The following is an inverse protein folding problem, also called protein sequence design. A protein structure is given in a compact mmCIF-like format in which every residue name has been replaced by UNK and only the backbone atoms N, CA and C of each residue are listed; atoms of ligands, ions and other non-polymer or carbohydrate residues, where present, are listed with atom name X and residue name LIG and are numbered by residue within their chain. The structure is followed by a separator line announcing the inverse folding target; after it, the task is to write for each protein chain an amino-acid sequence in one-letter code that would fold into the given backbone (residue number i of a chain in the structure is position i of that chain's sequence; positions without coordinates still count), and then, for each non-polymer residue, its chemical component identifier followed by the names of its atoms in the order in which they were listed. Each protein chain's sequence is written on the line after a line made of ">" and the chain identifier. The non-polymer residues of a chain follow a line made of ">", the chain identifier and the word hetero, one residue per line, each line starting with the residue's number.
data_IF_300296201817
#
_entry.id   IF_300296201817
#
_cell.length_a   1.000
_cell.length_b   1.000
_cell.length_c   1.000
_cell.angle_alpha   90.00
_cell.angle_beta   90.00
_cell.angle_gamma   90.00
#
_symmetry.space_group_name_H-M   'P 1'
#
loop_
_entity.id
_entity.type
_entity.pdbx_description
1 polymer ?
#
# COMPACT_ATOMS: atom_id res chain seq x y z
N UNK A 1 4.56 -4.23 24.79
CA UNK A 1 5.29 -3.24 23.94
C UNK A 1 5.21 -2.03 25.21
N UNK A 2 6.62 -1.70 25.47
CA UNK A 2 6.80 -0.41 26.49
C UNK A 2 6.04 1.03 25.67
N UNK A 3 5.85 1.09 24.36
CA UNK A 3 5.00 1.74 23.16
C UNK A 3 4.45 1.06 22.40
N UNK A 4 3.47 1.86 21.93
CA UNK A 4 2.88 1.37 20.37
C UNK A 4 3.78 2.02 19.38
N UNK A 5 4.18 1.00 18.41
CA UNK A 5 4.81 1.34 16.67
C UNK A 5 4.50 2.09 16.24
N UNK A 6 4.68 2.96 15.52
CA UNK A 6 4.13 4.20 14.98
C UNK A 6 4.54 3.81 13.50
N UNK A 7 3.96 3.78 12.47
CA UNK A 7 4.23 4.16 10.67
C UNK A 7 4.08 5.08 10.46
N UNK A 8 5.02 6.17 9.84
CA UNK A 8 4.59 7.22 8.50
C UNK A 8 5.38 7.21 7.15
N UNK A 9 4.76 5.85 6.55
CA UNK A 9 6.00 5.68 4.77
C UNK A 9 6.64 4.05 5.09
N UNK A 10 5.94 3.57 5.95
CA UNK A 10 6.72 2.08 5.99
C UNK A 10 6.03 0.99 5.14
N UNK A 11 4.95 1.68 4.61
CA UNK A 11 4.39 1.27 3.30
C UNK A 11 3.22 2.23 2.56
N UNK A 12 2.85 2.22 1.04
CA UNK A 12 2.60 2.52 -0.11
C UNK A 12 1.29 3.64 0.77
N UNK A 13 0.63 3.06 1.72
CA UNK A 13 -0.97 2.89 2.04
C UNK A 13 -0.76 4.08 3.83
N UNK A 14 1.00 4.07 4.26
CA UNK A 14 1.56 4.86 5.61
C UNK A 14 1.68 5.98 4.90
N UNK A 15 1.93 6.19 3.61
CA UNK A 15 2.71 7.22 2.55
C UNK A 15 1.64 8.20 2.93
N UNK A 16 2.70 9.70 2.73
CA UNK A 16 2.10 10.85 2.52
C UNK A 16 2.29 11.94 1.35
N UNK A 17 1.12 12.36 0.99
CA UNK A 17 1.08 12.85 -0.36
C UNK A 17 2.21 14.21 -0.51
N UNK A 18 3.02 14.36 -1.74
CA UNK A 18 4.04 15.05 -1.93
C UNK A 18 3.99 16.65 -1.62
N UNK A 19 2.82 16.67 -1.66
CA UNK A 19 2.52 18.48 -1.40
C UNK A 19 2.06 18.78 0.22
N UNK A 20 1.68 17.42 0.73
CA UNK A 20 1.37 17.59 2.03
C UNK A 20 2.92 17.33 3.16
N UNK A 21 3.90 16.33 2.45
CA UNK A 21 4.98 15.92 2.59
C UNK A 21 6.32 17.38 2.61
N UNK A 22 5.87 18.27 1.85
CA UNK A 22 7.08 19.35 1.50
C UNK A 22 6.28 20.82 2.76
N UNK A 23 5.59 20.61 3.01
CA UNK A 23 4.88 21.73 4.21
C UNK A 23 4.85 20.93 5.53
N UNK A 24 5.69 19.58 5.65
CA UNK A 24 5.48 19.00 7.14
C UNK A 24 7.33 19.30 6.89
N UNK A 25 8.02 19.39 6.09
CA UNK A 25 9.65 19.67 6.10
C UNK A 25 9.81 20.77 6.82
N UNK A 26 9.08 21.80 6.02
CA UNK A 26 9.46 22.98 6.15
C UNK A 26 8.21 23.79 7.94
N UNK A 27 7.47 22.62 8.00
CA UNK A 27 6.46 22.80 9.79
C UNK A 27 8.05 22.25 10.69
N UNK A 28 8.51 21.38 10.69
CA UNK A 28 9.61 20.90 11.63
C UNK A 28 10.71 21.73 11.23
N UNK A 29 10.97 22.74 10.68
CA UNK A 29 12.12 23.27 9.82
C UNK A 29 13.54 22.50 9.62
N UNK A 30 13.26 21.49 8.83
CA UNK A 30 14.09 20.61 8.61
C UNK A 30 14.82 20.91 7.07
N UNK A 31 15.75 20.42 6.24
CA UNK A 31 16.71 21.23 4.66
C UNK A 31 15.42 20.75 4.34
N UNK A 32 15.03 21.84 3.29
CA UNK A 32 14.33 22.08 2.11
C UNK A 32 15.22 21.19 0.86
N UNK A 33 14.15 20.02 1.11
CA UNK A 33 14.69 18.53 -0.25
C UNK A 33 13.16 18.83 -1.15
N UNK A 34 13.31 18.62 -2.30
CA UNK A 34 12.03 18.37 -3.57
C UNK A 34 11.85 17.38 -3.21
N UNK A 35 10.47 16.93 -2.95
CA UNK A 35 9.93 15.62 -2.56
C UNK A 35 9.88 14.59 -3.69
N UNK A 36 10.32 13.07 -3.44
CA UNK A 36 10.48 12.38 -3.93
C UNK A 36 9.34 11.44 -4.36
N UNK A 37 8.79 11.28 -5.45
CA UNK A 37 7.72 10.38 -5.24
C UNK A 37 8.32 8.97 -5.76
N UNK A 38 7.35 8.35 -4.67
CA UNK A 38 7.54 6.99 -4.57
C UNK A 38 6.39 6.46 -5.32
N UNK A 39 5.15 6.43 -5.52
CA UNK A 39 4.27 5.85 -6.89
C UNK A 39 3.60 7.17 -7.18
N UNK A 40 3.48 7.38 -8.86
CA UNK A 40 2.95 8.02 -9.15
C UNK A 40 1.37 8.13 -9.57
N UNK A 41 1.15 6.98 -9.34
CA UNK A 41 -0.67 6.66 -9.12
C UNK A 41 -1.23 6.90 -7.80
N UNK A 42 -0.06 7.54 -6.83
CA UNK A 42 -0.61 7.65 -5.40
C UNK A 42 -0.14 9.24 -4.93
N UNK A 43 0.41 9.94 -5.82
CA UNK A 43 1.34 10.91 -5.88
C UNK A 43 1.82 11.05 -4.05
N UNK A 44 2.24 9.97 -3.89
CA UNK A 44 2.78 9.72 -2.39
C UNK A 44 4.46 9.74 -2.37
N UNK A 45 5.26 10.56 -1.78
CA UNK A 45 6.56 10.66 -1.75
C UNK A 45 7.29 9.82 -0.73
N UNK A 46 8.70 9.64 -0.81
CA UNK A 46 9.43 9.13 0.35
C UNK A 46 9.30 9.83 1.60
N UNK A 47 9.34 8.86 3.02
CA UNK A 47 9.13 9.79 3.98
C UNK A 47 10.54 9.44 4.32
N UNK A 48 11.47 10.33 4.24
CA UNK A 48 12.73 10.66 4.57
C UNK A 48 13.23 10.13 6.30
N UNK A 49 14.54 9.75 6.49
CA UNK A 49 14.47 9.26 7.70
C UNK A 49 14.75 10.56 9.11
N UNK A 50 14.74 11.75 8.53
CA UNK A 50 14.55 12.87 9.02
C UNK A 50 13.41 13.36 9.67
N UNK A 51 12.68 13.33 8.86
CA UNK A 51 10.95 13.44 8.78
C UNK A 51 10.62 12.20 10.13
N UNK A 52 10.91 11.36 9.12
CA UNK A 52 10.34 10.08 10.00
C UNK A 52 10.70 10.24 11.72
N UNK A 53 12.01 10.78 11.84
CA UNK A 53 12.23 10.99 13.62
C UNK A 53 11.99 12.31 14.04
N UNK A 54 11.16 13.22 13.16
CA UNK A 54 10.11 13.88 13.51
C UNK A 54 8.64 13.27 13.62
N UNK A 55 8.23 12.44 13.33
CA UNK A 55 7.01 11.88 13.34
C UNK A 55 6.87 11.16 14.26
N UNK A 56 7.93 10.31 14.66
CA UNK A 56 8.57 9.01 16.12
C UNK A 56 7.97 7.69 15.20
N UNK A 57 8.34 7.41 13.72
CA UNK A 57 8.51 6.35 12.91
C UNK A 57 9.40 4.79 13.82
N UNK A 58 8.63 4.13 14.03
CA UNK A 58 9.05 2.85 13.97
C UNK A 58 9.31 1.52 13.13
N UNK A 59 8.80 2.29 11.87
CA UNK A 59 8.84 1.34 10.46
C UNK A 59 9.31 2.20 9.20
N UNK A 60 10.04 1.67 8.64
CA UNK A 60 10.92 1.79 7.45
C UNK A 60 10.66 1.12 6.14
N UNK A 61 10.54 1.38 4.96
CA UNK A 61 10.25 0.76 4.11
C UNK A 61 11.57 0.72 3.26
N UNK A 62 11.54 -0.54 2.67
CA UNK A 62 12.82 -0.99 1.77
C UNK A 62 12.33 -0.41 0.08
N UNK A 63 12.45 0.87 0.03
CA UNK A 63 11.88 1.88 -1.05
C UNK A 63 11.79 0.55 -2.30
N UNK A 64 10.74 0.85 -3.04
CA UNK A 64 10.03 0.11 -4.35
C UNK A 64 11.29 0.28 -5.28
N UNK A 65 11.65 -0.66 -5.89
CA UNK A 65 12.52 0.02 -7.06
C UNK A 65 11.63 0.67 -8.43
N UNK A 66 10.13 0.03 -8.37
CA UNK A 66 9.64 0.94 -9.56
C UNK A 66 8.47 1.21 -8.68
N UNK A 67 7.31 2.11 -10.03
CA UNK A 67 6.19 1.85 -9.10
C UNK A 67 4.86 1.53 -10.09
N UNK A 68 3.93 1.50 -10.07
CA UNK A 68 2.74 1.22 -10.60
C UNK A 68 2.39 1.46 -12.02
N UNK A 69 3.10 2.25 -12.25
CA UNK A 69 3.49 2.63 -13.87
C UNK A 69 4.78 1.80 -14.48
N UNK A 70 5.44 1.36 -13.95
CA UNK A 70 6.75 0.41 -14.27
C UNK A 70 7.93 1.62 -14.52
N UNK A 71 8.02 2.55 -13.82
CA UNK A 71 8.73 3.48 -13.68
C UNK A 71 9.79 3.02 -12.89
N UNK A 72 11.20 3.56 -13.33
CA UNK A 72 12.17 2.76 -11.89
C UNK A 72 12.31 4.18 -11.18
N UNK A 73 12.58 3.89 -9.88
CA UNK A 73 12.70 4.77 -8.99
C UNK A 73 14.69 5.17 -9.06
N UNK A 74 14.95 5.65 -9.96
CA UNK A 74 16.44 6.21 -10.45
C UNK A 74 16.15 7.76 -11.45
N UNK A 75 17.31 7.72 -11.49
CA UNK A 75 17.61 9.09 -13.04
C UNK A 75 16.93 10.66 -12.24
N UNK A 76 16.54 10.90 -11.05
CA UNK A 76 15.32 11.90 -10.85
C UNK A 76 15.65 13.09 -11.59
N UNK A 77 13.85 13.43 -11.85
CA UNK A 77 14.25 14.72 -12.48
C UNK A 77 13.05 15.62 -11.96
N UNK A 78 13.23 16.80 -12.13
CA UNK A 78 12.36 17.76 -11.42
C UNK A 78 10.78 18.10 -12.12
N UNK A 79 10.10 17.80 -11.69
CA UNK A 79 8.61 18.03 -12.42
C UNK A 79 7.56 18.61 -11.17
N UNK A 80 6.92 19.50 -12.24
CA UNK A 80 5.91 20.79 -11.18
C UNK A 80 4.30 19.93 -11.06
N UNK A 81 3.84 19.55 -9.70
CA UNK A 81 2.86 19.11 -9.31
C UNK A 81 2.15 19.77 -8.10
N UNK A 82 0.98 20.23 -8.90
CA UNK A 82 -0.12 21.24 -8.45
C UNK A 82 0.73 22.49 -7.44
N UNK A 83 1.86 23.31 -8.73
CA UNK A 83 2.89 24.13 -7.57
C UNK A 83 3.23 23.70 -7.19
N UNK A 84 3.71 22.75 -6.80
CA UNK A 84 4.69 22.03 -5.44
C UNK A 84 6.10 21.35 -6.73
N UNK A 85 6.89 21.82 -6.42
CA UNK A 85 8.49 21.02 -7.31
C UNK A 85 8.32 20.05 -6.46
N UNK A 86 8.56 18.54 -7.42
CA UNK A 86 8.81 17.49 -7.05
C UNK A 86 9.66 16.70 -8.19
N UNK A 87 10.56 15.52 -7.15
CA UNK A 87 10.74 14.30 -8.13
C UNK A 87 10.59 13.41 -8.32
N UNK A 88 10.30 13.14 -9.90
CA UNK A 88 9.98 12.10 -10.34
C UNK A 88 10.94 11.04 -11.18
N UNK A 89 10.61 9.57 -11.20
CA UNK A 89 11.67 8.55 -12.12
C UNK A 89 12.21 9.83 -13.21
N UNK A 90 13.58 9.38 -13.79
CA UNK A 90 13.93 9.92 -14.88
C UNK A 90 13.11 9.63 -16.08
N UNK A 91 12.47 7.40 -15.84
CA UNK A 91 11.98 7.49 -17.62
C UNK A 91 10.66 7.50 -17.08
N UNK A 92 10.36 8.22 -16.44
CA UNK A 92 8.46 8.87 -16.28
C UNK A 92 8.45 9.90 -17.41
N UNK A 93 7.04 9.60 -18.14
CA UNK A 93 6.31 10.13 -18.95
C UNK A 93 5.22 10.90 -18.61
N UNK A 94 5.12 12.05 -18.67
CA UNK A 94 4.41 12.68 -18.33
C UNK A 94 3.43 13.86 -19.43
N UNK A 95 2.25 13.47 -19.34
CA UNK A 95 1.70 14.70 -20.73
C UNK A 95 0.86 15.59 -20.16
N UNK A 96 0.39 16.87 -20.29
CA UNK A 96 -1.27 17.32 -20.17
C UNK A 96 -2.56 16.91 -21.09
N UNK A 97 -3.47 16.73 -21.01
CA UNK A 97 -4.72 16.26 -21.29
C UNK A 97 -5.15 17.14 -22.04
N UNK A 98 -4.96 18.85 -22.01
CA UNK A 98 -5.58 20.05 -23.10
C UNK A 98 -5.94 20.46 -22.38
N UNK A 99 -6.79 20.32 -20.60
CA UNK A 99 -7.84 20.56 -20.16
C UNK A 99 -7.19 20.52 -18.34
N UNK A 100 -5.97 20.73 -18.40
CA UNK A 100 -5.57 21.00 -17.36
C UNK A 100 -4.71 20.04 -15.84
N UNK A 101 -5.29 18.64 -16.64
CA UNK A 101 -4.90 17.69 -16.19
C UNK A 101 -3.58 16.85 -17.01
N UNK A 102 -3.57 15.68 -16.69
CA UNK A 102 -2.30 14.91 -17.03
C UNK A 102 -2.42 13.64 -17.21
N UNK A 103 -2.05 12.82 -18.30
CA UNK A 103 -1.93 11.41 -18.78
C UNK A 103 -0.38 11.09 -18.46
N UNK A 104 -0.41 9.15 -17.69
CA UNK A 104 0.99 8.84 -17.39
C UNK A 104 0.86 7.56 -18.29
N UNK A 105 2.56 7.27 -18.86
CA UNK A 105 2.52 6.18 -19.71
C UNK A 105 3.51 5.45 -19.18
N UNK A 106 3.02 3.72 -19.77
CA UNK A 106 3.42 2.71 -18.88
C UNK A 106 5.18 3.05 -19.55
N UNK A 107 6.13 2.47 -18.08
CA UNK A 107 7.04 2.22 -18.54
C UNK A 107 7.90 3.98 -18.99
N UNK A 108 7.31 5.18 -19.05
CA UNK A 108 7.09 6.13 -19.77
C UNK A 108 7.19 6.17 -21.15
N UNK A 109 6.65 5.27 -21.91
CA UNK A 109 6.79 4.78 -23.46
C UNK A 109 5.18 5.45 -23.61
N UNK A 110 5.33 6.87 -24.14
CA UNK A 110 4.63 7.77 -24.96
C UNK A 110 3.78 7.51 -26.24
N UNK A 111 4.45 5.98 -26.90
CA UNK A 111 3.78 6.03 -28.21
C UNK A 111 2.70 4.93 -28.19
N UNK A 112 2.53 4.07 -27.14
CA UNK A 112 1.28 4.00 -26.53
C UNK A 112 0.14 4.58 -26.17
N UNK A 113 -0.67 3.99 -25.35
CA UNK A 113 -1.73 4.47 -24.84
C UNK A 113 -1.66 4.69 -23.34
N UNK A 114 -2.10 6.14 -22.88
CA UNK A 114 -1.79 6.17 -21.54
C UNK A 114 -2.15 4.90 -20.32
N UNK A 115 -1.55 5.11 -19.40
CA UNK A 115 -2.11 4.13 -18.44
C UNK A 115 -2.67 4.65 -17.39
N UNK A 116 -2.64 6.04 -16.98
CA UNK A 116 -3.31 6.52 -15.73
C UNK A 116 -3.58 8.01 -16.32
N UNK A 117 -4.69 8.73 -15.56
CA UNK A 117 -5.48 10.34 -15.92
C UNK A 117 -5.43 10.64 -14.58
N UNK A 118 -4.89 12.05 -14.75
CA UNK A 118 -4.88 13.14 -13.55
C UNK A 118 -5.90 14.07 -13.82
N UNK A 119 -7.33 14.04 -13.17
CA UNK A 119 -8.27 15.30 -14.14
C UNK A 119 -7.28 16.35 -13.18
N UNK A 120 -8.07 17.91 -13.85
CA UNK A 120 -7.99 18.90 -14.02
C UNK A 120 -7.71 19.25 -11.90
N UNK A 121 -8.30 18.93 -11.46
CA UNK A 121 -8.64 19.32 -9.81
C UNK A 121 -8.66 17.92 -8.96
N UNK A 122 -7.80 16.79 -9.97
CA UNK A 122 -7.22 15.69 -8.99
C UNK A 122 -5.58 15.87 -8.04
N UNK A 123 -5.90 15.08 -7.19
CA UNK A 123 -4.63 14.92 -7.12
C UNK A 123 -4.00 13.57 -6.94
N UNK A 124 -4.19 12.24 -7.55
CA UNK A 124 -3.99 11.23 -8.41
C UNK A 124 -4.23 10.87 -9.57
N UNK A 125 -3.32 9.90 -9.97
CA UNK A 125 -3.94 9.06 -11.42
C UNK A 125 -4.59 7.72 -11.13
N UNK A 126 -5.94 7.85 -11.73
CA UNK A 126 -6.41 6.86 -11.74
C UNK A 126 -6.08 6.21 -12.89
N UNK A 127 -6.23 4.70 -12.82
CA UNK A 127 -5.59 3.85 -13.99
C UNK A 127 -6.81 3.70 -15.21
N UNK A 128 -6.67 3.42 -16.14
CA UNK A 128 -7.09 3.23 -17.46
C UNK A 128 -7.28 1.54 -17.90
N UNK A 129 -8.43 1.13 -17.91
CA UNK A 129 -8.55 0.06 -18.80
C UNK A 129 -8.64 0.06 -20.53
N UNK A 130 -7.63 -0.49 -20.60
CA UNK A 130 -6.81 -0.26 -22.24
C UNK A 130 -6.97 -1.38 -22.82
N UNK A 131 -8.51 -2.54 -22.51
CA UNK A 131 -8.42 -3.41 -22.92
C UNK A 131 -10.05 -3.45 -23.64
N UNK A 132 -10.29 -4.00 -24.63
CA UNK A 132 -11.77 -4.19 -24.91
C UNK A 132 -12.22 -5.48 -23.82
N UNK A 133 -13.86 -5.48 -23.92
CA UNK A 133 -14.27 -6.69 -23.18
C UNK A 133 -13.73 -7.94 -23.33
N UNK A 134 -13.56 -8.84 -22.35
CA UNK A 134 -13.21 -9.88 -22.09
C UNK A 134 -13.62 -11.29 -23.15
N UNK A 135 -13.07 -11.89 -23.72
CA UNK A 135 -13.33 -12.85 -24.77
C UNK A 135 -13.20 -14.09 -24.03
N UNK A 136 -13.94 -15.05 -23.78
CA UNK A 136 -13.75 -16.35 -22.97
C UNK A 136 -13.12 -17.35 -24.17
N UNK A 137 -13.80 -17.23 -25.37
CA UNK A 137 -12.88 -17.73 -26.62
C UNK A 137 -11.57 -17.73 -26.69
N UNK A 138 -10.90 -16.27 -26.42
CA UNK A 138 -9.57 -16.14 -26.38
C UNK A 138 -8.90 -15.81 -25.50
N UNK A 139 -9.38 -16.71 -24.29
CA UNK A 139 -8.94 -16.10 -22.64
C UNK A 139 -7.41 -17.64 -22.37
N UNK A 140 -6.69 -16.60 -22.20
CA UNK A 140 -5.62 -17.61 -21.68
C UNK A 140 -5.04 -16.51 -20.34
N UNK A 141 -4.65 -17.54 -19.40
CA UNK A 141 -4.62 -16.97 -17.76
C UNK A 141 -3.00 -16.69 -17.98
N UNK A 142 -1.95 -16.80 -18.99
CA UNK A 142 -1.07 -16.23 -18.99
C UNK A 142 -1.21 -14.47 -19.18
N UNK A 143 -1.70 -13.84 -19.71
CA UNK A 143 -2.35 -12.57 -20.06
C UNK A 143 -2.47 -11.95 -18.40
N UNK A 144 -3.44 -12.74 -17.61
CA UNK A 144 -3.35 -12.12 -16.34
C UNK A 144 -2.18 -12.40 -15.45
N UNK A 145 -1.38 -12.60 -15.63
CA UNK A 145 -0.03 -13.16 -15.18
C UNK A 145 1.07 -12.02 -15.44
N UNK A 146 0.38 -11.65 -16.79
CA UNK A 146 2.17 -10.75 -17.45
C UNK A 146 2.74 -10.18 -16.68
N UNK A 147 1.91 -9.44 -15.88
CA UNK A 147 2.51 -8.35 -14.88
C UNK A 147 3.39 -8.85 -13.24
N UNK A 148 2.83 -10.10 -13.32
CA UNK A 148 3.79 -11.07 -12.09
C UNK A 148 4.95 -11.55 -12.66
N UNK A 149 5.79 -10.40 -12.21
CA UNK A 149 7.45 -10.77 -13.28
C UNK A 149 8.20 -11.32 -11.38
N UNK A 150 9.33 -12.37 -12.10
CA UNK A 150 10.44 -12.43 -11.12
C UNK A 150 11.23 -11.54 -10.89
N UNK A 151 11.73 -10.73 -9.61
CA UNK A 151 12.57 -10.27 -9.51
C UNK A 151 13.90 -9.77 -9.89
N UNK A 152 14.49 -9.44 -10.71
CA UNK A 152 15.52 -9.07 -11.31
C UNK A 152 17.07 -8.85 -10.44
N UNK A 153 18.23 -8.70 -11.10
CA UNK A 153 19.47 -8.83 -10.84
C UNK A 153 19.53 -7.14 -10.30
N UNK A 154 18.53 -6.30 -11.28
CA UNK A 154 18.92 -4.95 -10.73
C UNK A 154 17.94 -4.35 -9.76
N UNK A 155 17.21 -4.81 -9.48
CA UNK A 155 16.19 -4.60 -8.59
C UNK A 155 16.87 -5.32 -7.03
N UNK A 156 17.34 -5.91 -7.10
CA UNK A 156 17.95 -6.82 -5.54
C UNK A 156 19.75 -5.64 -5.37
N UNK A 157 20.02 -5.40 -6.35
CA UNK A 157 21.04 -4.75 -6.09
C UNK A 157 20.94 -3.38 -5.98
N UNK A 158 19.54 -2.55 -6.69
CA UNK A 158 19.15 -1.33 -5.92
C UNK A 158 18.35 -1.26 -4.51
N UNK A 159 18.13 -2.68 -4.14
CA UNK A 159 17.62 -2.82 -2.60
C UNK A 159 18.61 -3.16 -1.65
N UNK A 160 19.77 -3.88 -2.24
CA UNK A 160 21.24 -4.00 -1.22
C UNK A 160 21.69 -2.50 -0.90
N UNK A 161 21.77 -1.43 -1.76
CA UNK A 161 22.05 0.34 -1.73
C UNK A 161 21.17 0.71 -0.84
N UNK A 162 19.56 0.34 -0.87
CA UNK A 162 18.71 0.84 0.43
C UNK A 162 18.91 0.49 1.35
N UNK A 163 19.29 -0.98 1.79
CA UNK A 163 19.17 -1.73 2.72
C UNK A 163 20.45 -1.09 3.60
N UNK A 164 21.70 -0.79 3.02
CA UNK A 164 22.73 -0.02 3.90
C UNK A 164 22.27 1.40 3.90
N UNK A 165 21.38 2.23 3.34
CA UNK A 165 21.05 3.41 3.85
C UNK A 165 19.90 3.23 5.28
N UNK A 166 19.52 2.12 5.15
CA UNK A 166 18.21 2.14 6.08
C UNK A 166 18.31 1.03 7.57
N UNK A 167 19.56 0.29 7.15
CA UNK A 167 19.65 -1.10 8.22
C UNK A 167 20.78 0.08 9.40
N UNK A 168 20.19 -0.12 10.45
CA UNK A 168 20.77 0.25 11.62
C UNK A 168 20.49 1.20 12.30
N UNK A 169 19.27 1.89 12.07
CA UNK A 169 18.57 3.12 12.67
C UNK A 169 17.69 2.86 13.45
N UNK A 170 17.43 1.47 14.01
CA UNK A 170 16.55 1.19 14.80
C UNK A 170 15.11 1.39 14.74
N UNK A 171 14.71 1.08 13.79
CA UNK A 171 13.34 1.22 12.71
C UNK A 171 13.28 -0.57 11.87
N UNK A 172 12.02 -1.02 12.43
CA UNK A 172 11.88 -2.03 11.38
C UNK A 172 11.84 -1.71 10.05
N UNK A 173 12.38 -3.06 9.58
CA UNK A 173 12.19 -2.84 7.93
C UNK A 173 11.27 -3.54 7.24
N UNK A 174 10.12 -3.43 6.55
CA UNK A 174 9.50 -3.51 5.99
C UNK A 174 10.00 -3.68 4.31
N UNK A 175 9.26 -4.76 3.07
CA UNK A 175 9.66 -4.94 1.87
C UNK A 175 8.27 -5.12 1.25
N UNK A 176 8.35 -4.68 0.03
CA UNK A 176 7.06 -5.25 -1.30
C UNK A 176 7.79 -5.86 -2.17
N UNK A 177 8.42 -7.53 -2.30
CA UNK A 177 9.30 -7.64 -3.25
C UNK A 177 8.41 -7.93 -4.22
N UNK A 178 7.52 -7.68 -4.27
CA UNK A 178 6.38 -8.59 -5.71
C UNK A 178 5.10 -8.37 -5.79
N UNK A 179 4.22 -8.33 -6.61
CA UNK A 179 2.56 -8.19 -6.94
C UNK A 179 2.34 -9.93 -6.59
N UNK A 180 2.50 -9.82 -5.26
CA UNK A 180 1.48 -10.78 -4.77
C UNK A 180 -0.04 -10.77 -4.68
N UNK A 181 -0.05 -9.66 -5.72
CA UNK A 181 -1.81 -9.41 -5.52
C UNK A 181 -2.82 -10.07 -5.69
N UNK A 182 -3.14 -11.39 -6.26
CA UNK A 182 -4.57 -11.73 -6.15
C UNK A 182 -5.24 -11.26 -7.04
N UNK A 183 -5.17 -10.30 -8.20
CA UNK A 183 -6.54 -9.20 -8.52
C UNK A 183 -6.41 -8.28 -7.81
N UNK A 184 -5.41 -7.98 -6.88
CA UNK A 184 -5.45 -6.29 -6.43
C UNK A 184 -6.32 -4.90 -7.39
N UNK A 185 -7.20 -4.29 -7.43
CA UNK A 185 -7.29 -3.30 -7.84
C UNK A 185 -7.00 -2.15 -8.78
N UNK A 186 -5.56 -1.83 -8.25
CA UNK A 186 -4.45 -0.84 -8.31
C UNK A 186 -3.86 -1.67 -10.07
N UNK A 187 -3.75 -2.91 -9.73
CA UNK A 187 -2.87 -3.58 -10.67
C UNK A 187 -3.29 -4.18 -11.58
N UNK A 188 -4.90 -4.56 -11.33
CA UNK A 188 -6.26 -5.10 -12.37
C UNK A 188 -5.69 -4.32 -14.11
N UNK A 189 -5.70 -3.43 -14.05
CA UNK A 189 -5.85 -2.77 -15.52
C UNK A 189 -4.34 -3.22 -16.26
N UNK A 190 -3.45 -3.71 -15.65
CA UNK A 190 -1.87 -3.67 -16.24
C UNK A 190 -1.67 -2.60 -16.35
N UNK A 191 -1.21 -1.75 -15.60
CA UNK A 191 -0.47 -0.18 -15.55
C UNK A 191 0.46 0.01 -16.35
N UNK A 192 1.82 -1.25 -15.82
CA UNK A 192 2.61 -0.93 -16.16
C UNK A 192 2.67 -2.08 -17.60
N UNK A 193 1.95 -2.46 -17.94
CA UNK A 193 2.41 -3.06 -19.41
C UNK A 193 1.52 -2.49 -20.33
N UNK A 194 2.52 -1.99 -21.45
CA UNK A 194 2.56 -1.29 -22.70
C UNK A 194 1.62 -1.92 -23.51
N UNK A 195 1.20 -3.21 -23.49
CA UNK A 195 -0.04 -3.98 -24.49
C UNK A 195 -0.64 -4.96 -23.28
N UNK A 196 -1.75 -4.19 -22.67
CA UNK A 196 -2.67 -5.38 -21.54
C UNK A 196 -3.29 -6.18 -21.94
N UNK A 197 -3.39 -7.82 -21.91
CA UNK A 197 -4.47 -8.01 -22.11
C UNK A 197 -5.41 -9.19 -21.34
N UNK A 198 -6.25 -10.12 -21.22
CA UNK A 198 -6.80 -10.57 -20.63
C UNK A 198 -7.72 -9.86 -19.46
N UNK A 199 -8.66 -10.15 -18.95
CA UNK A 199 -9.65 -9.19 -17.93
C UNK A 199 -8.90 -8.32 -17.00
N UNK A 200 -8.99 -6.88 -17.78
CA UNK A 200 -8.48 -5.67 -17.03
C UNK A 200 -9.17 -4.70 -17.01
N UNK A 201 -10.32 -4.88 -16.61
CA UNK A 201 -11.95 -4.19 -15.98
C UNK A 201 -12.07 -4.52 -15.01
N UNK A 202 -12.03 -3.39 -13.66
CA UNK A 202 -12.07 -3.73 -12.38
C UNK A 202 -13.47 -4.75 -12.10
N UNK A 203 -14.61 -4.46 -12.90
CA UNK A 203 -15.64 -5.08 -12.75
C UNK A 203 -15.70 -6.38 -13.11
N UNK A 204 -15.46 -6.73 -14.08
CA UNK A 204 -15.13 -8.01 -14.97
C UNK A 204 -14.24 -9.04 -14.12
N UNK A 205 -13.41 -8.35 -13.55
CA UNK A 205 -12.43 -9.21 -12.48
C UNK A 205 -13.00 -9.77 -11.29
N UNK A 206 -13.92 -8.40 -10.48
CA UNK A 206 -14.97 -9.03 -9.68
C UNK A 206 -15.55 -9.95 -10.08
N UNK A 207 -16.16 -10.07 -11.19
CA UNK A 207 -17.18 -10.98 -11.33
C UNK A 207 -16.08 -12.43 -11.90
N UNK A 208 -15.17 -12.30 -12.35
CA UNK A 208 -14.76 -13.73 -12.85
C UNK A 208 -14.26 -15.02 -12.09
N UNK A 209 -14.27 -14.42 -10.59
CA UNK A 209 -14.54 -15.81 -9.76
C UNK A 209 -15.69 -16.85 -9.74
N UNK A 210 -16.98 -15.86 -10.22
CA UNK A 210 -18.42 -16.92 -10.70
C UNK A 210 -18.60 -17.15 -11.74
N UNK A 211 -18.06 -16.45 -12.80
CA UNK A 211 -17.90 -16.57 -14.08
C UNK A 211 -17.41 -17.74 -14.89
N UNK A 212 -15.70 -17.48 -14.11
CA UNK A 212 -14.38 -17.94 -15.16
C UNK A 212 -13.58 -18.56 -14.06
N UNK A 213 -14.18 -19.42 -13.15
CA UNK A 213 -13.31 -20.15 -11.84
C UNK A 213 -12.13 -20.81 -12.00
N UNK A 214 -11.91 -21.66 -13.26
CA UNK A 214 -10.79 -22.42 -13.46
C UNK A 214 -9.93 -21.83 -14.07
N UNK A 215 -10.30 -20.40 -14.98
CA UNK A 215 -9.44 -19.24 -15.08
C UNK A 215 -8.63 -18.45 -14.30
N UNK A 216 -9.79 -17.93 -12.83
CA UNK A 216 -9.29 -17.48 -12.25
C UNK A 216 -8.09 -17.80 -11.31
N UNK A 217 -8.11 -19.51 -10.80
CA UNK A 217 -8.05 -20.18 -10.05
C UNK A 217 -6.34 -20.46 -11.07
N UNK A 218 -6.37 -20.68 -12.73
CA UNK A 218 -5.11 -20.35 -12.97
C UNK A 218 -4.25 -19.59 -12.69
N UNK A 219 -4.81 -18.19 -13.30
CA UNK A 219 -3.87 -17.21 -12.77
C UNK A 219 -3.12 -17.20 -11.18
N UNK A 220 -4.19 -17.14 -10.21
CA UNK A 220 -3.77 -17.04 -8.58
C UNK A 220 -3.03 -18.27 -8.76
N UNK A 221 -3.14 -19.63 -9.40
CA UNK A 221 -1.88 -20.35 -8.89
C UNK A 221 -0.75 -19.98 -9.35
N UNK A 222 -0.36 -19.72 -10.68
CA UNK A 222 0.76 -19.45 -11.17
C UNK A 222 1.49 -17.79 -10.70
N UNK A 223 0.61 -17.13 -10.01
CA UNK A 223 0.64 -15.67 -9.64
C UNK A 223 1.45 -15.79 -8.19
N UNK A 224 1.14 -16.70 -7.82
CA UNK A 224 1.42 -17.33 -5.75
C UNK A 224 2.72 -17.84 -6.22
N UNK A 225 3.12 -19.08 -6.94
CA UNK A 225 4.39 -19.49 -7.40
C UNK A 225 5.62 -18.61 -7.77
N UNK A 226 4.91 -17.75 -8.22
CA UNK A 226 5.91 -16.66 -9.03
C UNK A 226 6.68 -15.75 -7.10
N UNK A 227 5.36 -15.50 -7.04
CA UNK A 227 5.45 -14.35 -5.88
C UNK A 227 6.47 -15.32 -4.79
N UNK A 228 6.45 -16.72 -4.82
CA UNK A 228 7.23 -17.70 -3.36
C UNK A 228 8.85 -17.79 -4.09
N UNK A 229 8.56 -17.75 -5.40
CA UNK A 229 10.18 -17.76 -5.90
C UNK A 229 11.08 -16.36 -5.59
N UNK A 230 10.04 -15.24 -5.40
CA UNK A 230 10.19 -14.08 -5.00
C UNK A 230 10.95 -13.98 -3.68
N UNK A 231 9.67 -14.35 -2.90
CA UNK A 231 10.38 -14.53 -1.36
C UNK A 231 11.64 -15.11 -1.12
N UNK A 232 11.49 -16.02 -1.87
CA UNK A 232 13.13 -17.02 -1.97
C UNK A 232 14.37 -16.23 -2.20
N UNK A 233 13.81 -15.45 -3.30
CA UNK A 233 15.18 -14.85 -3.46
C UNK A 233 15.73 -13.73 -2.44
N UNK A 234 14.41 -12.92 -1.84
CA UNK A 234 14.66 -11.84 -1.09
C UNK A 234 15.10 -12.28 -0.01
N UNK A 235 14.59 -13.40 0.71
CA UNK A 235 15.02 -14.58 1.99
C UNK A 235 16.77 -14.21 1.84
N UNK A 236 17.02 -15.37 0.91
CA UNK A 236 18.52 -15.54 0.14
C UNK A 236 19.48 -14.25 0.15
N UNK A 237 18.93 -13.37 0.01
CA UNK A 237 20.10 -12.45 -0.10
C UNK A 237 19.96 -11.47 1.13
N UNK A 238 18.57 -10.94 2.25
CA UNK A 238 18.37 -10.11 3.27
C UNK A 238 18.21 -11.02 4.37
N UNK A 239 17.98 -11.94 4.25
CA UNK A 239 17.49 -13.17 5.48
C UNK A 239 16.58 -12.04 6.38
N UNK A 240 17.16 -12.02 7.49
CA UNK A 240 16.74 -11.55 9.04
C UNK A 240 16.66 -9.78 9.00
N UNK A 241 17.24 -9.11 8.06
CA UNK A 241 17.59 -7.52 8.19
C UNK A 241 16.62 -7.38 7.36
N UNK A 242 15.28 -8.13 6.86
CA UNK A 242 14.00 -7.17 7.04
C UNK A 242 12.92 -8.19 7.39
N UNK A 243 12.03 -7.63 8.37
CA UNK A 243 11.34 -7.73 9.49
C UNK A 243 10.12 -8.15 8.84
N UNK A 244 9.39 -7.30 8.06
CA UNK A 244 7.75 -7.38 7.46
C UNK A 244 7.94 -7.49 6.23
N UNK A 245 7.33 -8.37 5.56
CA UNK A 245 6.64 -8.72 3.97
C UNK A 245 5.84 -8.26 3.91
N UNK A 246 5.25 -7.18 2.91
CA UNK A 246 4.22 -6.14 2.71
C UNK A 246 4.06 -7.49 1.56
N UNK A 247 2.52 -8.09 1.97
CA UNK A 247 2.46 -9.12 1.16
C UNK A 247 1.46 -9.16 0.18
N UNK A 248 -0.02 -8.39 0.04
CA UNK A 248 -0.17 -7.35 -1.05
C UNK A 248 -1.47 -6.39 -0.55
N UNK A 249 -2.25 -5.53 -1.28
CA UNK A 249 -3.32 -4.36 -1.64
C UNK A 249 -4.16 -4.96 -2.18
N UNK A 250 -4.41 -5.75 -2.01
CA UNK A 250 -5.87 -6.67 -2.71
C UNK A 250 -6.98 -6.11 -1.97
N UNK A 251 -7.83 -5.22 -2.16
CA UNK A 251 -9.15 -4.80 -1.20
C UNK A 251 -10.49 -6.01 -1.80
N UNK A 252 -10.97 -6.04 -0.30
CA UNK A 252 -12.24 -6.81 -0.58
C UNK A 252 -13.68 -6.23 0.25
N UNK A 253 -13.35 -5.17 0.74
CA UNK A 253 -14.39 -4.28 1.76
C UNK A 253 -15.14 -2.73 0.89
N UNK A 254 -15.77 -2.82 1.41
CA UNK A 254 -16.79 -1.52 0.46
C UNK A 254 -17.11 -0.50 1.89
N UNK A 255 -17.38 0.59 2.10
CA UNK A 255 -18.29 1.17 3.06
C UNK A 255 -18.97 0.54 3.42
N UNK A 256 -19.48 -0.30 2.83
CA UNK A 256 -21.46 -1.30 3.74
C UNK A 256 -20.61 -2.72 4.06
N UNK A 257 -19.62 -2.47 3.39
CA UNK A 257 -18.94 -4.35 3.80
C UNK A 257 -18.36 -4.74 2.93
N UNK A 258 -18.21 -6.55 2.47
CA UNK A 258 -17.54 -7.13 1.51
C UNK A 258 -17.70 -7.07 0.10
N UNK A 259 -16.74 -6.81 -0.69
CA UNK A 259 -17.43 -7.18 -2.41
C UNK A 259 -17.84 -8.34 -2.80
N UNK A 260 -17.41 -9.27 -2.02
CA UNK A 260 -18.22 -10.48 -2.37
C UNK A 260 -18.67 -11.29 -0.95
N UNK A 261 -18.81 -12.51 -1.17
CA UNK A 261 -19.82 -13.31 -0.09
C UNK A 261 -18.44 -13.81 0.92
N UNK A 262 -18.39 -14.01 1.79
CA UNK A 262 -16.98 -14.70 2.45
C UNK A 262 -16.52 -16.45 1.88
N UNK A 263 -17.82 -16.90 1.89
CA UNK A 263 -17.44 -18.10 1.11
C UNK A 263 -16.71 -18.41 -0.49
N UNK A 264 -16.81 -17.57 -1.06
CA UNK A 264 -16.15 -16.73 -2.53
C UNK A 264 -14.78 -16.59 -2.17
N UNK A 265 -14.77 -16.04 -0.74
CA UNK A 265 -13.04 -15.29 -0.55
C UNK A 265 -12.72 -16.91 -0.06
N UNK A 266 -13.11 -17.64 0.83
CA UNK A 266 -12.39 -18.87 1.43
C UNK A 266 -12.34 -19.70 0.39
N UNK A 267 -12.98 -20.16 -0.94
CA UNK A 267 -12.68 -20.54 -2.14
C UNK A 267 -11.68 -19.70 -2.87
N UNK A 268 -11.80 -18.88 -3.28
CA UNK A 268 -10.93 -18.30 -4.09
C UNK A 268 -9.33 -17.72 -3.53
N UNK A 269 -9.64 -17.20 -2.37
CA UNK A 269 -8.46 -16.34 -1.88
C UNK A 269 -7.57 -17.12 -0.45
N UNK A 270 -8.57 -17.50 0.04
CA UNK A 270 -7.73 -18.21 1.16
C UNK A 270 -6.52 -19.49 0.99
N UNK A 271 -6.90 -19.89 -0.25
CA UNK A 271 -5.87 -21.28 -0.35
C UNK A 271 -4.89 -20.38 -0.84
N UNK A 272 -4.36 -19.70 -1.53
CA UNK A 272 -3.44 -18.74 -2.07
C UNK A 272 -2.48 -18.25 -1.00
N UNK A 273 -3.39 -17.41 -0.28
CA UNK A 273 -2.57 -16.64 0.91
C UNK A 273 -1.95 -17.43 1.50
N UNK A 274 -2.76 -18.97 2.22
CA UNK A 274 -2.22 -19.98 3.22
C UNK A 274 -1.36 -20.15 2.26
N UNK A 275 -1.00 -20.58 1.45
CA UNK A 275 0.24 -20.89 0.36
C UNK A 275 1.23 -20.19 0.90
N UNK A 276 1.33 -18.87 0.14
CA UNK A 276 2.08 -18.14 0.53
C UNK A 276 2.90 -17.94 2.06
N UNK A 277 1.94 -17.81 3.10
CA UNK A 277 2.24 -17.35 4.68
C UNK A 277 2.59 -18.58 4.99
N UNK A 278 2.37 -20.14 4.32
CA UNK A 278 2.99 -21.05 5.29
C UNK A 278 4.20 -21.35 4.92
N UNK A 279 4.45 -20.85 3.80
CA UNK A 279 6.04 -20.44 3.08
C UNK A 279 6.95 -19.51 3.51
N UNK A 280 5.94 -18.42 4.04
CA UNK A 280 7.11 -17.58 5.06
C UNK A 280 6.98 -17.96 6.26
N UNK A 281 6.46 -18.11 6.84
CA UNK A 281 6.18 -18.59 8.18
C UNK A 281 6.97 -20.14 8.68
N UNK A 282 7.31 -20.75 7.39
CA UNK A 282 8.07 -21.96 7.41
C UNK A 282 9.44 -22.19 7.58
N UNK A 283 9.78 -21.06 6.00
CA UNK A 283 11.41 -20.74 5.67
C UNK A 283 11.99 -19.53 6.10
N UNK A 284 11.06 -18.27 6.94
CA UNK A 284 11.51 -17.51 7.45
C UNK A 284 11.29 -16.83 8.62
N UNK A 285 11.90 -15.45 9.61
CA UNK A 285 11.25 -14.87 10.53
C UNK A 285 10.57 -13.77 10.29
N UNK A 286 10.39 -13.71 8.68
CA UNK A 286 9.31 -12.27 8.70
C UNK A 286 8.36 -12.60 9.29
N UNK A 287 7.31 -11.56 9.53
CA UNK A 287 5.65 -11.30 9.28
C UNK A 287 5.13 -11.03 8.30
N UNK A 288 4.03 -11.63 8.07
CA UNK A 288 3.12 -11.11 6.84
C UNK A 288 2.04 -9.66 7.42
N UNK A 289 2.10 -9.10 6.35
CA UNK A 289 1.28 -7.37 6.69
C UNK A 289 0.54 -7.28 5.06
N UNK A 290 -0.68 -7.89 5.72
CA UNK A 290 -1.84 -7.57 3.95
C UNK A 290 -2.31 -6.20 4.42
N UNK A 291 -2.72 -5.38 3.17
CA UNK A 291 -3.92 -4.47 3.06
C UNK A 291 -4.57 -4.78 2.71
N UNK A 292 -6.49 -4.11 2.90
CA UNK A 292 -7.68 -4.94 2.25
C UNK A 292 -8.25 -3.06 3.21
N UNK A 293 -8.75 -2.29 2.16
CA UNK A 293 -9.53 -1.41 2.15
C UNK A 293 -11.44 -1.89 2.70
N UNK A 294 -12.26 -1.19 3.87
CA UNK A 294 -13.50 -1.09 3.57
C UNK A 294 -13.71 -2.09 4.99
N UNK A 295 -15.32 -2.47 4.78
CA UNK A 295 -16.05 -3.16 5.67
C UNK A 295 -15.50 -4.99 5.63
N UNK A 296 -14.16 -5.65 6.09
CA UNK A 296 -13.97 -6.63 6.32
C UNK A 296 -13.93 -7.55 7.10
N UNK A 297 -14.86 -6.97 8.00
CA UNK A 297 -15.05 -7.88 9.42
C UNK A 297 -15.46 -9.37 9.55
N UNK A 298 -16.26 -9.79 7.95
CA UNK A 298 -16.57 -11.42 7.80
C UNK A 298 -15.53 -11.98 7.43
N UNK A 299 -14.64 -11.10 6.49
CA UNK A 299 -13.41 -11.85 6.08
C UNK A 299 -12.31 -12.02 7.22
N UNK A 300 -12.17 -11.58 7.86
CA UNK A 300 -10.89 -11.58 9.04
C UNK A 300 -10.63 -13.10 9.69
N UNK A 301 -11.90 -13.82 9.72
CA UNK A 301 -11.39 -15.19 10.10
C UNK A 301 -10.70 -15.89 8.99
N UNK A 302 -11.25 -15.48 7.91
CA UNK A 302 -10.30 -16.63 6.76
C UNK A 302 -8.90 -15.54 6.60
N UNK A 303 -9.08 -14.50 6.89
CA UNK A 303 -7.12 -13.83 6.46
C UNK A 303 -6.74 -14.02 8.14
N UNK A 304 -6.82 -15.05 8.98
CA UNK A 304 -6.44 -15.52 9.91
C UNK A 304 -5.92 -17.16 9.88
N UNK A 305 -7.11 -17.51 9.15
CA UNK A 305 -7.19 -18.86 8.72
C UNK A 305 -5.83 -18.85 7.76
N UNK A 306 -5.49 -18.27 7.17
CA UNK A 306 -4.45 -18.10 5.97
C UNK A 306 -3.28 -17.79 6.71
N UNK A 307 -3.22 -17.36 7.78
CA UNK A 307 -1.82 -17.02 8.53
C UNK A 307 -1.76 -15.72 8.18
N UNK A 308 -2.32 -14.64 7.93
CA UNK A 308 -1.78 -13.10 8.12
C UNK A 308 -1.57 -13.16 9.48
N UNK A 309 -0.22 -12.13 9.75
CA UNK A 309 -0.27 -11.48 10.78
C UNK A 309 -0.50 -10.30 11.48
N UNK A 310 -0.54 -9.55 10.21
CA UNK A 310 -1.35 -8.43 10.66
C UNK A 310 -2.15 -7.65 9.23
N UNK A 311 -3.21 -6.63 9.45
CA UNK A 311 -3.69 -6.13 8.66
C UNK A 311 -4.41 -4.93 8.79
N UNK A 312 -3.77 -4.41 7.61
CA UNK A 312 -4.10 -2.75 7.22
C UNK A 312 -4.97 -2.49 6.24
N UNK A 313 -5.57 -1.28 5.84
CA UNK A 313 -6.07 -0.27 7.36
C UNK A 313 -7.33 -1.22 8.45
N UNK A 314 -7.27 -0.48 9.19
CA UNK A 314 -8.25 -0.94 10.50
C UNK A 314 -9.13 0.41 9.87
N UNK A 315 -9.95 0.20 8.92
CA UNK A 315 -11.39 1.00 8.19
C UNK A 315 -12.21 1.60 9.16
N UNK A 316 -11.91 2.00 10.49
CA UNK A 316 -13.12 2.36 11.32
C UNK A 316 -14.30 2.96 11.09
N UNK A 317 -13.92 3.26 9.66
CA UNK A 317 -15.68 4.48 9.57
C UNK A 317 -16.14 3.25 8.71
N UNK A 318 -15.79 1.96 8.22
CA UNK A 318 -16.48 1.43 7.46
C UNK A 318 -17.73 0.46 8.31
N UNK A 319 -18.99 0.29 7.57
CA UNK A 319 -19.99 -0.86 8.53
C UNK A 319 -19.17 -1.81 8.89
N UNK A 320 -19.65 -2.47 10.30
CA UNK A 320 -18.88 -3.71 10.95
C UNK A 320 -17.92 -3.27 11.79
N UNK A 321 -16.71 -2.26 11.33
CA UNK A 321 -15.51 -2.39 11.53
C UNK A 321 -14.93 -1.18 12.80
N UNK A 322 -16.33 -1.48 14.16
CA UNK A 322 -16.26 -0.97 15.40
C UNK A 322 -14.60 -0.96 16.02
N UNK A 323 -13.99 -0.16 16.21
CA UNK A 323 -12.75 -0.23 17.27
C UNK A 323 -12.88 -1.04 18.22
N UNK A 324 -13.79 -1.37 18.93
CA UNK A 324 -13.49 -1.93 20.78
C UNK A 324 -14.25 -3.72 19.97
N UNK A 325 -15.38 -3.52 19.27
CA UNK A 325 -15.75 -5.20 18.63
C UNK A 325 -14.12 -5.79 17.91
N UNK A 326 -13.85 -4.82 17.16
CA UNK A 326 -12.66 -5.03 16.24
C UNK A 326 -11.45 -6.55 17.42
N UNK A 327 -11.02 -5.28 18.36
CA UNK A 327 -10.45 -5.69 19.41
C UNK A 327 -10.64 -6.84 20.30
N UNK A 328 -11.81 -6.58 21.05
CA UNK A 328 -12.47 -7.90 21.57
C UNK A 328 -12.41 -9.09 20.86
N UNK A 329 -13.00 -9.36 19.48
CA UNK A 329 -12.95 -10.23 18.61
C UNK A 329 -11.73 -11.19 18.10
N UNK A 330 -10.64 -10.12 17.33
CA UNK A 330 -9.82 -10.31 17.13
C UNK A 330 -8.15 -10.02 17.56
N UNK A 331 -8.63 -9.25 18.04
CA UNK A 331 -7.02 -8.52 18.93
C UNK A 331 -6.11 -9.97 19.52
N UNK A 332 -6.05 -10.49 19.51
CA UNK A 332 -5.15 -11.82 19.99
C UNK A 332 -5.11 -12.48 18.63
N UNK A 333 -5.36 -12.63 17.53
CA UNK A 333 -4.94 -13.44 16.69
C UNK A 333 -4.57 -12.61 15.44
N UNK A 334 -4.66 -11.51 15.38
CA UNK A 334 -4.22 -10.13 14.27
C UNK A 334 -3.69 -9.19 15.09
N UNK A 335 -2.71 -8.84 14.34
CA UNK A 335 -1.79 -7.33 14.28
C UNK A 335 -2.94 -5.99 13.49
N UNK A 336 -3.82 -5.48 14.36
CA UNK A 336 -4.14 -4.35 14.06
C UNK A 336 -3.03 -3.10 13.57
N UNK A 337 -2.99 -2.92 12.24
CA UNK A 337 -2.25 -1.76 11.62
C UNK A 337 -2.53 -0.80 11.05
N UNK A 338 -2.96 0.67 11.55
CA UNK A 338 -3.70 1.65 11.25
C UNK A 338 -4.73 1.79 12.12
N UNK A 339 -5.59 2.94 11.32
CA UNK A 339 -7.08 3.02 12.00
C UNK A 339 -7.33 4.30 13.60
N UNK A 340 -5.82 5.01 13.25
CA UNK A 340 -5.28 5.66 14.53
C UNK A 340 -6.30 7.00 13.96
N UNK A 341 -6.61 7.25 13.21
CA UNK A 341 -7.36 8.82 12.94
C UNK A 341 -8.42 8.12 11.21
N UNK A 342 -9.53 8.80 11.01
CA UNK A 342 -9.96 8.96 9.74
C UNK A 342 -9.68 10.01 9.19
N UNK A 343 -9.05 9.35 7.89
CA UNK A 343 -8.66 9.94 6.90
C UNK A 343 -9.79 10.70 5.64
N UNK A 344 -10.84 10.62 5.87
CA UNK A 344 -12.22 10.67 5.36
C UNK A 344 -12.76 12.30 5.85
N UNK A 345 -12.78 12.36 6.91
CA UNK A 345 -13.50 13.43 7.54
C UNK A 345 -12.93 14.06 8.61
N UNK A 346 -12.20 13.23 9.54
CA UNK A 346 -11.74 13.94 10.79
C UNK A 346 -10.40 14.34 10.27
N UNK A 347 -9.26 13.54 9.78
CA UNK A 347 -8.05 13.93 9.75
C UNK A 347 -8.02 15.46 8.60
N UNK A 348 -8.72 15.40 7.29
CA UNK A 348 -8.63 16.42 6.50
C UNK A 348 -10.03 18.12 7.27
N UNK A 349 -10.98 17.35 7.58
CA UNK A 349 -12.04 19.03 7.77
C UNK A 349 -12.27 18.77 9.31
N UNK A 350 -11.65 17.68 10.34
CA UNK A 350 -11.69 18.23 11.55
C UNK A 350 -11.11 19.28 12.15
N UNK A 351 -10.85 19.50 13.63
CA UNK A 351 -10.49 20.29 14.17
C UNK A 351 -9.06 19.59 14.53
N UNK A 352 -7.88 20.37 15.18
CA UNK A 352 -6.66 19.45 15.69
C UNK A 352 -7.03 18.96 17.09
N UNK A 353 -8.03 19.14 17.77
CA UNK A 353 -8.63 19.13 19.20
C UNK A 353 -9.71 17.65 18.68
N UNK A 354 -10.37 17.81 17.72
CA UNK A 354 -11.20 16.45 17.05
C UNK A 354 -9.95 15.52 16.94
N UNK A 355 -9.04 15.63 15.97
CA UNK A 355 -7.89 15.18 15.58
C UNK A 355 -7.26 14.12 16.74
N UNK A 356 -6.71 15.32 18.19
CA UNK A 356 -6.28 14.40 18.90
C UNK A 356 -7.33 13.75 19.99
N UNK A 357 -8.55 13.50 20.34
CA UNK A 357 -9.50 13.00 20.77
C UNK A 357 -9.25 11.33 20.16
N UNK A 358 -9.77 11.68 18.66
CA UNK A 358 -10.01 10.09 18.41
C UNK A 358 -8.59 9.70 17.89
N UNK A 359 -7.40 9.95 17.94
CA UNK A 359 -6.23 9.09 18.24
C UNK A 359 -6.57 8.48 19.45
N UNK A 360 -6.28 9.57 20.66
CA UNK A 360 -6.08 8.91 22.04
C UNK A 360 -7.28 7.63 22.12
N UNK A 361 -8.15 7.77 21.45
CA UNK A 361 -9.47 6.81 21.82
C UNK A 361 -8.95 5.79 21.25
N UNK A 362 -8.23 5.61 19.83
CA UNK A 362 -8.16 4.63 18.85
C UNK A 362 -7.02 3.64 19.60
N UNK A 363 -5.67 4.78 20.03
CA UNK A 363 -4.74 4.08 21.50
C UNK A 363 -5.32 3.95 22.25
N UNK A 364 -6.22 3.64 23.06
CA UNK A 364 -6.37 3.63 24.22
C UNK A 364 -7.13 2.05 23.83
N UNK A 365 -8.15 2.13 22.75
CA UNK A 365 -8.97 1.03 22.66
C UNK A 365 -7.72 -0.72 21.57
N UNK A 366 -6.85 -0.15 21.15
CA UNK A 366 -6.10 -0.96 19.80
C UNK A 366 -4.98 -1.24 20.62
N UNK A 367 -4.42 -0.41 21.54
CA UNK A 367 -3.69 -0.95 22.77
C UNK A 367 -3.28 -1.99 23.42
N UNK A 368 -4.37 -1.59 24.12
CA UNK A 368 -4.99 -2.91 25.25
C UNK A 368 -4.08 -4.34 24.64
N UNK A 369 -3.29 -5.09 26.00
CA UNK A 369 -2.91 -5.86 25.84
C UNK A 369 -2.19 -6.66 24.49
N UNK A 370 -1.49 -5.19 23.87
CA UNK A 370 -0.16 -5.28 22.42
C UNK A 370 -1.56 -5.06 21.12
N UNK A 371 -0.29 -6.42 20.06
CA UNK A 371 -1.25 -6.11 18.75
C UNK A 371 -1.74 -5.07 17.64
N UNK A 372 -0.83 -3.76 17.97
CA UNK A 372 -1.45 -2.52 17.21
C UNK A 372 -0.06 -1.95 16.61
N UNK A 373 0.27 -1.54 15.86
CA UNK A 373 1.14 -0.43 14.98
C UNK A 373 -0.35 0.80 14.90
N UNK A 374 0.26 1.87 14.91
CA UNK A 374 -0.07 3.03 15.03
C UNK A 374 -0.08 3.56 13.34
N UNK A 375 -0.89 4.00 12.81
CA UNK A 375 -0.95 5.13 11.59
C UNK A 375 -1.95 5.51 11.22
N UNK A 376 -2.50 6.53 10.24
CA UNK A 376 -3.76 6.65 9.59
C UNK A 376 -4.29 5.80 8.88
N UNK A 377 -5.82 5.46 8.49
CA UNK A 377 -6.32 4.41 7.90
C UNK A 377 -5.83 4.38 6.78
N UNK A 378 -5.53 5.51 5.83
CA UNK A 378 -4.66 5.63 4.28
C UNK A 378 -3.69 6.57 4.45
N UNK A 379 -2.90 6.20 3.37
CA UNK A 379 -2.52 7.48 3.33
C UNK A 379 -2.68 8.70 3.55
N UNK A 380 -2.25 9.81 4.07
CA UNK A 380 -2.40 10.93 4.16
C UNK A 380 -2.13 11.75 2.76
N UNK A 381 -3.52 12.30 2.13
CA UNK A 381 -3.75 13.00 1.24
C UNK A 381 -3.26 14.48 1.56
N UNK A 382 -3.46 14.86 -0.49
CA UNK A 382 -3.82 16.13 -0.56
C UNK A 382 -4.57 17.13 0.42
N UNK A 383 -3.98 18.48 0.83
CA UNK A 383 -4.71 19.53 1.01
C UNK A 383 -4.81 18.94 2.71
N UNK A 384 -4.84 17.67 3.10
CA UNK A 384 -4.72 17.68 4.58
C UNK A 384 -4.04 18.60 5.65
N UNK A 385 -4.68 19.73 6.21
CA UNK A 385 -4.00 20.63 7.10
C UNK A 385 -2.99 19.98 7.95
N UNK A 386 -1.88 20.88 7.86
CA UNK A 386 -0.26 20.36 8.52
C UNK A 386 -0.74 20.47 10.29
N UNK A 387 -1.82 21.44 11.15
CA UNK A 387 -1.77 20.89 12.19
C UNK A 387 -3.04 20.07 12.90
N UNK A 388 -3.68 19.68 11.36
CA UNK A 388 -3.59 18.57 12.05
C UNK A 388 -3.21 16.81 12.29
N UNK A 389 -2.49 16.99 11.57
CA UNK A 389 -1.32 16.30 11.23
C UNK A 389 -0.51 16.19 12.60
N UNK A 390 0.51 17.11 12.79
CA UNK A 390 0.90 17.57 14.25
C UNK A 390 0.13 17.28 15.21
N UNK A 391 -1.00 17.60 15.69
CA UNK A 391 -1.80 16.98 16.50
C UNK A 391 -1.98 15.59 16.64
N UNK A 392 -2.12 14.91 15.77
CA UNK A 392 -1.90 13.49 15.42
C UNK A 392 -0.77 12.67 15.90
N UNK A 393 -0.02 13.18 15.14
CA UNK A 393 1.45 13.18 15.92
C UNK A 393 1.95 13.04 17.46
N UNK A 394 1.59 14.59 17.75
CA UNK A 394 1.88 15.01 19.33
C UNK A 394 0.67 14.15 20.11
N UNK A 395 -0.43 13.80 19.75
CA UNK A 395 -1.44 12.30 20.54
C UNK A 395 -0.16 11.41 20.51
N UNK A 396 0.04 10.61 19.43
CA UNK A 396 0.77 9.11 19.90
C UNK A 396 1.94 9.69 20.52
N UNK A 397 3.06 10.52 20.46
CA UNK A 397 4.14 10.64 21.20
C UNK A 397 3.75 10.81 22.94
N UNK A 398 2.91 11.89 23.36
CA UNK A 398 1.80 11.64 24.46
C UNK A 398 1.53 10.49 24.69
N UNK A 399 0.85 9.97 24.42
CA UNK A 399 0.46 8.39 24.87
C UNK A 399 1.79 7.49 25.09
N UNK A 400 2.29 7.57 24.72
CA UNK A 400 4.04 6.99 24.46
C UNK A 400 4.69 7.16 25.28
N UNK A 401 4.86 8.45 26.41
CA UNK A 401 5.40 9.02 27.17
C UNK A 401 6.77 9.60 26.21
N UNK A 402 6.91 10.36 25.12
CA UNK A 402 7.78 10.40 24.70
C UNK A 402 7.87 11.92 25.09
N UNK A 403 8.92 12.75 24.85
CA UNK A 403 9.01 14.07 25.14
C UNK A 403 9.22 15.11 23.75
#
# INVERSE_FOLDING_TARGET
>A
PDKVPVDFGGMSCSMINATVLADLRDYYGLEKRLPKINDMSTMTAFVEPDLADCMGCDVQRLYNYGDTYGHINKDWKEWEYRGVPVLIPGNCTVKEDGNGGYYVYPEGDDTVEPSGHMPANGFYFDNLTRTPEFDEDEADPADNVADYMLVSDEQIAFHKKVMEEVKGNGRAIQVDPCYAGLGDANNIPGPNLKHPKGIRDISEWYMAPLLYPDYVHEVFDRGTDIAIQNFKRYWDEFGSDIDILFLCGTDFGTQRGPFMDPEVFKEFYLPYYKKMTDWVHTNTTWKTLKHSCGGIFPILPYLIEAGIDAINPVQCSAEGMDPQKLKDTYGKDIVFWGGGVDTQKVLPFGTPEEVREQVLQRLEIFSKDGGYVCNTIHNIQANTPIPNIVAMVDAIKEFNGDK
#
